data_IF_763514228815
#
_entry.id   IF_763514228815
#
_cell.length_a   1.000
_cell.length_b   1.000
_cell.length_c   1.000
_cell.angle_alpha   90.00
_cell.angle_beta   90.00
_cell.angle_gamma   90.00
#
_symmetry.space_group_name_H-M   'P 1'
#
loop_
_entity.id
_entity.type
_entity.pdbx_description
1 polymer ?
#
# COMPACT_ATOMS: atom_id res chain seq x y z
N UNK A 1 -34.74 -22.24 12.96
CA UNK A 1 -33.34 -22.18 13.77
C UNK A 1 -32.10 -22.47 13.38
N UNK A 2 -32.08 -22.31 12.34
CA UNK A 2 -30.59 -22.31 11.13
C UNK A 2 -30.57 -20.60 11.01
N UNK A 3 -31.38 -19.59 11.03
CA UNK A 3 -30.61 -18.23 11.35
C UNK A 3 -30.08 -17.64 12.23
N UNK A 4 -30.52 -17.97 13.35
CA UNK A 4 -30.29 -17.35 14.72
C UNK A 4 -29.02 -18.28 14.79
N UNK A 5 -28.34 -19.51 14.42
CA UNK A 5 -27.04 -20.04 14.48
C UNK A 5 -26.03 -19.19 13.76
N UNK A 6 -26.76 -18.43 12.62
CA UNK A 6 -25.94 -17.91 11.61
C UNK A 6 -25.43 -16.81 12.51
N UNK A 7 -26.62 -15.99 12.89
CA UNK A 7 -26.33 -15.00 13.66
C UNK A 7 -25.34 -14.58 14.80
N UNK A 8 -25.82 -15.72 15.67
CA UNK A 8 -24.60 -15.93 16.51
C UNK A 8 -23.37 -16.01 15.92
N UNK A 9 -22.48 -16.98 15.33
CA UNK A 9 -21.57 -16.76 14.35
C UNK A 9 -21.11 -15.54 13.63
N UNK A 10 -22.01 -14.93 13.30
CA UNK A 10 -21.47 -13.37 13.11
C UNK A 10 -21.32 -12.48 13.97
N UNK A 11 -22.26 -12.40 15.01
CA UNK A 11 -21.69 -11.53 16.18
C UNK A 11 -20.31 -12.24 17.03
N UNK A 12 -20.37 -12.83 17.26
CA UNK A 12 -19.16 -14.02 17.50
C UNK A 12 -17.96 -13.55 17.28
N UNK A 13 -18.18 -13.22 15.75
CA UNK A 13 -16.87 -12.71 14.62
C UNK A 13 -16.88 -11.72 14.67
N UNK A 14 -17.33 -10.75 15.23
CA UNK A 14 -17.68 -9.09 14.94
C UNK A 14 -16.79 -9.27 16.64
N UNK A 15 -16.96 -9.70 17.96
CA UNK A 15 -16.32 -9.50 19.09
C UNK A 15 -14.89 -9.82 19.17
N UNK A 16 -14.20 -11.37 17.88
CA UNK A 16 -12.67 -11.61 18.06
C UNK A 16 -12.07 -10.39 16.99
N UNK A 17 -12.90 -9.91 16.15
CA UNK A 17 -12.69 -8.40 15.25
C UNK A 17 -11.93 -7.52 16.15
N UNK A 18 -12.62 -7.07 17.15
CA UNK A 18 -12.47 -5.91 18.28
C UNK A 18 -11.96 -6.46 19.03
N UNK A 19 -11.55 -7.56 19.21
CA UNK A 19 -10.22 -8.22 20.44
C UNK A 19 -9.03 -7.73 19.84
N UNK A 20 -9.05 -7.79 18.47
CA UNK A 20 -8.01 -8.10 17.25
C UNK A 20 -7.73 -6.42 17.16
N UNK A 21 -8.54 -5.06 17.74
CA UNK A 21 -7.73 -4.12 17.40
C UNK A 21 -6.60 -3.39 17.29
N UNK A 22 -6.19 -2.81 16.88
CA UNK A 22 -4.13 -2.24 17.21
C UNK A 22 -3.60 -3.82 16.89
N UNK A 23 -3.52 -4.52 17.05
CA UNK A 23 -3.03 -5.67 16.82
C UNK A 23 -2.46 -6.64 15.51
N UNK A 24 -1.86 -7.34 14.87
CA UNK A 24 -1.37 -8.04 13.22
C UNK A 24 -2.36 -8.95 13.20
N UNK A 25 -2.99 -9.22 13.62
CA UNK A 25 -4.28 -9.89 13.47
C UNK A 25 -5.73 -9.26 12.67
N UNK A 26 -5.65 -8.24 13.18
CA UNK A 26 -7.15 -7.13 12.67
C UNK A 26 -7.66 -7.81 11.14
N UNK A 27 -7.04 -7.47 10.65
CA UNK A 27 -6.98 -7.71 8.87
C UNK A 27 -7.42 -9.19 8.60
N UNK A 28 -6.95 -9.90 8.61
CA UNK A 28 -7.82 -10.79 8.70
C UNK A 28 -8.67 -11.43 9.38
N UNK A 29 -8.82 -11.29 10.86
CA UNK A 29 -10.42 -11.38 11.17
C UNK A 29 -11.56 -10.61 10.59
N UNK A 30 -10.67 -9.51 10.35
CA UNK A 30 -12.34 -8.87 9.49
C UNK A 30 -12.56 -9.18 8.58
N UNK A 31 -11.72 -10.01 7.16
CA UNK A 31 -12.08 -10.31 6.40
C UNK A 31 -13.03 -11.61 6.49
N UNK A 32 -12.20 -12.70 7.67
CA UNK A 32 -13.18 -13.80 7.77
C UNK A 32 -14.54 -13.82 8.43
N UNK A 33 -14.10 -12.50 8.60
CA UNK A 33 -15.62 -12.09 9.45
C UNK A 33 -17.16 -11.63 8.06
N UNK A 34 -16.14 -11.18 7.05
CA UNK A 34 -17.16 -10.34 6.27
C UNK A 34 -17.44 -11.86 5.15
N UNK A 35 -16.24 -12.57 4.87
CA UNK A 35 -16.77 -13.79 3.89
C UNK A 35 -17.72 -14.68 4.43
N UNK A 36 -18.29 -14.31 5.66
CA UNK A 36 -19.46 -15.12 6.84
C UNK A 36 -20.78 -14.06 5.86
N UNK A 37 -20.54 -12.99 5.75
CA UNK A 37 -21.73 -11.82 4.84
C UNK A 37 -21.83 -11.76 3.87
N UNK A 38 -20.60 -12.14 3.08
CA UNK A 38 -20.65 -11.90 1.66
C UNK A 38 -19.80 -12.65 0.41
N UNK A 39 -20.20 -13.41 -0.14
CA UNK A 39 -19.68 -14.30 -1.07
C UNK A 39 -18.19 -13.38 -1.63
N UNK A 40 -17.38 -13.84 -1.38
CA UNK A 40 -16.10 -13.52 -2.25
C UNK A 40 -14.68 -14.27 -2.57
N UNK A 41 -14.24 -14.12 -3.65
CA UNK A 41 -12.67 -15.38 -4.06
C UNK A 41 -11.57 -14.93 -3.47
N UNK A 42 -11.31 -13.35 -3.55
CA UNK A 42 -10.09 -13.03 -2.60
C UNK A 42 -10.22 -11.61 -2.24
N UNK A 43 -9.16 -11.22 -1.27
CA UNK A 43 -9.55 -10.22 -0.59
C UNK A 43 -8.37 -9.38 -0.56
N UNK A 44 -7.95 -7.89 -0.36
CA UNK A 44 -6.88 -7.29 -0.16
C UNK A 44 -7.16 -6.19 0.74
N UNK A 45 -6.56 -6.47 1.89
CA UNK A 45 -6.45 -5.04 3.07
C UNK A 45 -4.81 -4.37 2.86
N UNK A 46 -5.42 -3.00 2.23
CA UNK A 46 -4.21 -2.28 1.70
C UNK A 46 -3.73 -0.69 2.52
N UNK A 47 -2.82 -0.22 2.71
CA UNK A 47 -2.86 1.27 3.02
C UNK A 47 -2.37 2.20 1.66
N UNK A 48 -2.60 3.08 1.27
CA UNK A 48 -2.37 4.30 0.18
C UNK A 48 -2.13 5.15 0.91
N UNK A 49 -0.98 5.37 0.68
CA UNK A 49 -0.26 6.28 1.47
C UNK A 49 0.13 7.82 0.77
N UNK A 50 -0.36 9.27 0.78
CA UNK A 50 -0.98 10.29 0.36
C UNK A 50 0.45 10.47 -0.56
N UNK A 51 1.68 9.40 -0.30
CA UNK A 51 2.53 9.84 -1.50
C UNK A 51 3.55 8.03 -1.42
N UNK A 52 3.65 7.95 -2.31
CA UNK A 52 4.38 6.63 -2.84
C UNK A 52 2.79 5.35 -3.02
N UNK A 53 3.53 4.16 -2.80
CA UNK A 53 3.24 3.00 -3.43
C UNK A 53 2.17 2.16 -2.68
N UNK A 54 1.52 1.93 -2.76
CA UNK A 54 0.24 1.27 -1.64
C UNK A 54 1.04 0.02 -0.83
N UNK A 55 0.73 -0.21 0.47
CA UNK A 55 1.41 -1.00 1.10
C UNK A 55 0.32 -2.31 1.27
N UNK A 56 0.66 -3.55 1.39
CA UNK A 56 -0.17 -4.64 1.54
C UNK A 56 -0.34 -4.17 3.21
N UNK A 57 -1.61 -4.96 3.74
CA UNK A 57 -1.66 -5.41 5.14
C UNK A 57 -2.04 -6.33 5.39
N UNK A 58 -2.96 -7.47 4.60
CA UNK A 58 -3.50 -8.64 4.57
C UNK A 58 -3.88 -9.18 3.28
N UNK A 59 -3.55 -10.21 2.76
CA UNK A 59 -3.77 -10.62 1.35
C UNK A 59 -4.61 -11.88 1.80
N UNK A 60 -6.10 -12.30 1.37
CA UNK A 60 -6.59 -13.70 0.97
C UNK A 60 -6.75 -14.11 -0.14
N UNK A 61 -6.81 -15.56 -0.02
CA UNK A 61 -7.52 -16.24 -0.93
C UNK A 61 -8.26 -17.01 -0.77
N UNK A 62 -9.53 -17.72 -1.27
CA UNK A 62 -10.46 -18.66 -1.17
C UNK A 62 -9.69 -19.87 -1.44
N UNK A 63 -9.20 -19.83 -2.73
CA UNK A 63 -8.49 -21.31 -3.14
C UNK A 63 -7.76 -20.81 -4.15
N UNK A 64 -6.29 -21.19 -3.13
CA UNK A 64 -5.00 -20.93 -3.33
C UNK A 64 -4.53 -21.68 -4.47
N UNK A 65 -4.34 -22.09 -5.93
CA UNK A 65 -4.07 -22.92 -6.81
C UNK A 65 -2.54 -22.84 -6.77
N UNK A 66 -1.86 -22.56 -5.76
CA UNK A 66 -0.16 -22.53 -5.88
C UNK A 66 0.72 -21.45 -6.71
N UNK A 67 -0.54 -20.57 -7.80
CA UNK A 67 0.58 -19.47 -8.13
C UNK A 67 1.04 -18.47 -7.34
N UNK A 68 2.11 -17.74 -7.74
CA UNK A 68 2.46 -16.83 -7.11
C UNK A 68 1.70 -15.69 -6.82
N UNK A 69 1.29 -15.02 -5.45
CA UNK A 69 1.10 -13.77 -5.15
C UNK A 69 1.28 -12.75 -6.11
N UNK A 70 -0.17 -11.95 -7.06
CA UNK A 70 0.46 -11.11 -8.10
C UNK A 70 0.79 -10.00 -7.35
N UNK A 71 0.88 -9.58 -5.90
CA UNK A 71 1.21 -8.19 -5.11
C UNK A 71 2.74 -7.26 -5.68
N UNK A 72 3.54 -8.18 -5.95
CA UNK A 72 4.90 -7.80 -6.47
C UNK A 72 5.25 -7.17 -7.59
N UNK A 73 4.29 -8.00 -8.87
CA UNK A 73 4.08 -7.03 -9.98
C UNK A 73 2.42 -5.99 -9.72
N UNK A 74 1.66 -6.23 -8.78
CA UNK A 74 0.97 -4.97 -8.50
C UNK A 74 1.92 -3.89 -8.38
N UNK A 75 2.99 -3.62 -7.40
CA UNK A 75 3.59 -2.94 -6.62
C UNK A 75 4.32 -2.27 -7.65
N UNK A 76 4.98 -2.73 -8.47
CA UNK A 76 6.18 -2.32 -9.47
C UNK A 76 5.49 -1.62 -10.66
N UNK A 77 4.57 -0.73 -10.85
CA UNK A 77 3.83 0.15 -11.51
C UNK A 77 2.15 -0.38 -11.96
N UNK A 78 1.84 -1.47 -12.23
CA UNK A 78 -0.04 -1.31 -12.49
C UNK A 78 -1.04 -0.93 -11.45
N UNK A 79 -0.77 -0.41 -10.19
CA UNK A 79 -1.24 0.40 -8.83
C UNK A 79 -1.43 1.98 -9.75
N UNK A 80 -0.54 2.34 -10.58
CA UNK A 80 -1.01 3.62 -10.80
C UNK A 80 -2.40 3.91 -11.72
N UNK A 81 -2.63 2.49 -12.56
CA UNK A 81 -3.77 2.80 -13.14
C UNK A 81 -4.67 2.32 -12.50
N UNK A 82 -4.85 1.72 -11.26
CA UNK A 82 -5.68 1.38 -10.64
C UNK A 82 -6.85 2.17 -10.28
N UNK A 83 -8.24 1.97 -11.03
CA UNK A 83 -9.47 3.16 -10.44
C UNK A 83 -9.54 3.64 -9.01
N UNK A 84 -9.13 2.37 -7.94
CA UNK A 84 -9.78 2.96 -6.45
C UNK A 84 -8.58 4.04 -6.57
N UNK A 85 -7.25 3.47 -6.70
CA UNK A 85 -6.12 4.23 -5.88
C UNK A 85 -6.05 5.75 -6.35
N UNK A 86 -6.44 5.51 -7.76
CA UNK A 86 -6.69 7.01 -8.32
C UNK A 86 -7.85 8.14 -7.43
N UNK A 87 -8.86 7.31 -7.53
CA UNK A 87 -10.46 7.53 -6.79
C UNK A 87 -9.73 8.32 -5.43
N UNK A 88 -9.00 7.35 -4.64
CA UNK A 88 -8.14 7.87 -3.05
C UNK A 88 -7.40 8.79 -3.30
N UNK A 89 -6.60 9.10 -4.74
CA UNK A 89 -5.79 10.08 -4.66
C UNK A 89 -6.43 11.44 -4.99
N UNK A 90 -8.03 11.35 -5.53
CA UNK A 90 -8.34 12.63 -6.02
C UNK A 90 -9.37 12.60 -4.87
N UNK A 91 -9.15 12.33 -3.83
CA UNK A 91 -10.16 12.96 -2.39
C UNK A 91 -11.21 12.11 -2.19
N UNK A 92 -11.67 10.95 -2.89
CA UNK A 92 -12.45 9.88 -2.89
C UNK A 92 -12.99 9.45 -1.34
N UNK A 93 -14.41 10.05 -1.05
CA UNK A 93 -14.86 10.69 0.60
C UNK A 93 -14.35 8.95 1.57
N UNK A 94 -14.67 8.54 2.48
CA UNK A 94 -14.73 7.34 3.26
C UNK A 94 -15.93 6.53 3.07
N UNK A 95 -16.37 5.46 2.81
CA UNK A 95 -17.18 4.53 2.04
C UNK A 95 -17.19 3.38 1.38
N UNK A 96 -18.44 3.07 1.16
CA UNK A 96 -17.99 1.64 0.18
C UNK A 96 -18.61 2.19 -1.11
N UNK A 97 -17.66 1.40 -2.14
CA UNK A 97 -18.13 1.87 -3.15
C UNK A 97 -17.76 0.26 -4.49
N UNK A 98 -18.32 0.47 -5.24
CA UNK A 98 -18.41 -0.47 -6.86
C UNK A 98 -17.35 -0.28 -7.67
N UNK A 99 -16.72 -1.27 -8.25
CA UNK A 99 -15.63 -0.94 -9.69
C UNK A 99 -16.39 0.34 -10.60
N UNK A 100 -17.60 0.30 -10.89
CA UNK A 100 -18.59 0.82 -11.83
C UNK A 100 -18.39 2.04 -11.45
N UNK A 101 -18.49 2.57 -10.15
CA UNK A 101 -18.86 4.03 -9.34
C UNK A 101 -17.25 4.87 -9.43
N UNK A 102 -16.39 4.05 -9.44
CA UNK A 102 -14.99 4.82 -9.23
C UNK A 102 -14.21 4.92 -10.88
N UNK A 103 -14.33 3.37 -11.62
CA UNK A 103 -13.67 3.14 -13.17
C UNK A 103 -14.61 4.30 -13.95
N UNK A 104 -13.34 4.60 -14.64
CA UNK A 104 -13.95 5.34 -16.09
C UNK A 104 -14.64 4.42 -17.03
N UNK A 105 -15.45 5.09 -17.95
CA UNK A 105 -16.83 4.28 -18.59
C UNK A 105 -16.01 3.26 -19.59
N UNK A 106 -14.56 3.24 -19.91
CA UNK A 106 -14.09 2.22 -20.75
C UNK A 106 -12.89 1.54 -20.01
N UNK A 107 -13.15 1.54 -19.08
CA UNK A 107 -12.31 0.19 -17.89
C UNK A 107 -11.79 -0.87 -18.36
N UNK A 108 -13.12 -1.55 -18.70
CA UNK A 108 -13.17 -3.10 -18.90
C UNK A 108 -12.69 -3.34 -20.50
N UNK A 109 -12.11 -2.33 -20.94
CA UNK A 109 -12.22 -2.12 -22.70
C UNK A 109 -10.37 -2.23 -22.59
N UNK A 110 -9.72 -1.47 -21.23
CA UNK A 110 -8.58 -0.48 -20.93
C UNK A 110 -7.74 -1.79 -21.53
N UNK A 111 -6.45 -1.61 -21.48
CA UNK A 111 -5.10 -2.88 -21.96
C UNK A 111 -4.87 -2.99 -20.46
N UNK A 112 -4.89 -1.89 -19.51
CA UNK A 112 -4.73 -2.72 -18.18
C UNK A 112 -5.90 -3.70 -17.01
N UNK A 113 -7.11 -3.13 -18.00
CA UNK A 113 -7.81 -4.31 -17.57
C UNK A 113 -7.92 -5.67 -18.31
N UNK A 114 -7.22 -5.66 -19.45
CA UNK A 114 -7.32 -6.86 -20.20
C UNK A 114 -5.74 -7.76 -19.85
N UNK A 115 -4.54 -7.41 -19.12
CA UNK A 115 -3.36 -8.01 -18.96
C UNK A 115 -3.35 -8.06 -17.67
N UNK A 116 -3.99 -7.61 -16.74
CA UNK A 116 -3.47 -7.36 -15.50
C UNK A 116 -4.77 -7.73 -14.67
N UNK A 117 -6.02 -6.98 -14.85
CA UNK A 117 -7.24 -6.83 -13.53
C UNK A 117 -7.87 -8.41 -13.78
N UNK A 118 -8.42 -8.63 -14.94
CA UNK A 118 -9.26 -9.72 -15.66
C UNK A 118 -8.37 -11.04 -14.34
N UNK A 119 -7.26 -11.02 -14.46
CA UNK A 119 -6.47 -12.38 -13.90
C UNK A 119 -5.93 -12.60 -12.53
N UNK A 120 -6.26 -11.17 -11.93
CA UNK A 120 -5.52 -11.06 -10.62
C UNK A 120 -6.54 -10.22 -9.64
N UNK A 121 -7.49 -9.27 -9.71
CA UNK A 121 -8.62 -9.38 -9.37
C UNK A 121 -10.18 -9.99 -9.58
N UNK A 122 -10.29 -10.39 -10.23
CA UNK A 122 -11.21 -11.47 -10.97
C UNK A 122 -11.66 -10.39 -12.24
N UNK A 123 -13.53 -11.13 -11.71
CA UNK A 123 -14.38 -10.55 -13.09
C UNK A 123 -15.22 -9.19 -12.88
N UNK A 124 -15.14 -9.26 -10.95
CA UNK A 124 -15.45 -7.45 -10.29
C UNK A 124 -15.13 -7.52 -9.04
N UNK A 125 -15.21 -6.12 -8.27
CA UNK A 125 -14.59 -5.58 -7.09
C UNK A 125 -15.34 -4.53 -6.47
N UNK A 126 -15.23 -4.74 -5.10
CA UNK A 126 -15.82 -3.92 -4.21
C UNK A 126 -14.99 -3.60 -3.28
N UNK A 127 -14.87 -2.22 -2.76
CA UNK A 127 -13.98 -1.98 -1.64
C UNK A 127 -14.79 -0.94 -0.96
N UNK A 128 -13.88 -1.32 0.51
CA UNK A 128 -14.32 -0.22 1.61
C UNK A 128 -13.19 0.95 1.87
N UNK A 129 -13.27 1.69 1.54
CA UNK A 129 -12.26 2.88 1.90
C UNK A 129 -12.50 3.76 3.29
N UNK A 130 -11.51 4.04 3.75
CA UNK A 130 -11.24 4.78 4.59
C UNK A 130 -10.46 5.99 4.92
N UNK A 131 -10.72 7.50 4.72
CA UNK A 131 -9.36 8.24 4.08
C UNK A 131 -9.17 8.04 5.80
N UNK A 132 -8.24 8.86 5.76
CA UNK A 132 -6.98 9.06 7.00
C UNK A 132 -6.40 10.89 6.71
N UNK A 133 -7.16 11.84 7.13
CA UNK A 133 -6.64 13.04 6.72
C UNK A 133 -5.19 13.45 6.99
N UNK A 134 -4.53 13.76 5.92
CA UNK A 134 -3.13 14.09 6.00
C UNK A 134 -2.18 12.99 5.84
N UNK A 135 -2.48 11.61 5.96
CA UNK A 135 -1.77 10.23 5.48
C UNK A 135 -2.22 9.88 4.26
N UNK A 136 -3.50 9.64 3.95
CA UNK A 136 -3.53 8.86 3.08
C UNK A 136 -5.00 8.14 3.39
N UNK A 137 -5.35 7.13 2.80
CA UNK A 137 -6.81 5.99 2.85
C UNK A 137 -6.01 4.41 3.22
N UNK A 138 -7.13 4.01 3.70
CA UNK A 138 -7.00 2.43 3.92
C UNK A 138 -8.10 2.08 3.28
N UNK A 139 -7.78 1.33 2.35
CA UNK A 139 -8.56 0.13 1.04
C UNK A 139 -8.72 -1.42 1.98
N UNK A 140 -9.81 -1.72 1.74
CA UNK A 140 -10.74 -2.75 1.68
C UNK A 140 -11.06 -3.52 0.45
N UNK A 141 -10.43 -4.43 0.07
CA UNK A 141 -10.76 -4.72 -1.54
C UNK A 141 -10.95 -6.34 -1.19
N UNK A 142 -12.09 -6.50 -2.00
CA UNK A 142 -13.04 -8.09 -1.96
C UNK A 142 -13.30 -7.85 -3.73
N UNK A 143 -12.61 -8.99 -4.26
CA UNK A 143 -12.85 -9.52 -5.57
C UNK A 143 -13.40 -10.68 -5.98
N UNK A 144 -14.12 -10.70 -6.94
CA UNK A 144 -15.23 -12.04 -7.29
C UNK A 144 -15.31 -12.40 -8.63
N UNK A 145 -15.23 -13.90 -8.73
CA UNK A 145 -15.51 -14.47 -10.15
C UNK A 145 -16.38 -13.96 -10.83
N UNK A 146 -17.19 -13.66 -10.13
CA UNK A 146 -18.62 -13.43 -10.98
C UNK A 146 -18.86 -12.03 -10.59
N UNK A 147 -20.04 -11.50 -10.87
CA UNK A 147 -20.33 -10.26 -10.39
C UNK A 147 -21.35 -9.88 -8.83
N UNK A 148 -20.87 -8.98 -8.90
CA UNK A 148 -21.79 -8.67 -7.07
C UNK A 148 -23.17 -8.33 -7.70
N UNK A 149 -24.37 -9.35 -7.06
CA UNK A 149 -25.40 -8.65 -7.37
C UNK A 149 -26.07 -7.46 -6.32
N UNK A 150 -27.50 -7.29 -6.64
CA UNK A 150 -27.60 -5.95 -5.72
C UNK A 150 -27.71 -6.43 -4.52
N UNK A 151 -28.25 -8.15 -4.35
CA UNK A 151 -28.47 -8.17 -2.60
C UNK A 151 -26.87 -8.04 -1.54
N UNK A 152 -25.65 -8.75 -2.76
CA UNK A 152 -24.44 -8.55 -2.16
C UNK A 152 -24.15 -7.41 -2.10
N UNK A 153 -24.27 -6.19 -3.06
CA UNK A 153 -24.13 -4.76 -2.82
C UNK A 153 -24.92 -4.29 -2.22
N UNK A 154 -26.15 -4.71 -1.30
CA UNK A 154 -26.92 -4.24 -0.43
C UNK A 154 -26.13 -4.59 0.77
N UNK A 155 -25.74 -6.05 1.07
CA UNK A 155 -25.33 -6.36 2.22
C UNK A 155 -23.88 -5.15 2.66
N UNK A 156 -22.91 -5.29 1.62
CA UNK A 156 -21.58 -4.91 1.94
C UNK A 156 -22.05 -3.30 2.45
N UNK A 157 -23.40 -2.44 1.46
CA UNK A 157 -23.30 -1.16 1.82
C UNK A 157 -23.86 -1.07 3.30
N UNK A 158 -24.47 -2.21 3.65
CA UNK A 158 -25.53 -2.64 5.00
C UNK A 158 -23.91 -2.50 6.42
N UNK A 159 -23.40 -3.64 6.08
CA UNK A 159 -22.28 -3.58 7.03
C UNK A 159 -21.26 -2.50 7.07
N UNK A 160 -21.16 -1.72 6.09
CA UNK A 160 -19.51 -0.54 5.63
C UNK A 160 -19.98 0.06 6.97
N UNK A 161 -20.96 0.76 7.32
CA UNK A 161 -20.42 1.35 8.76
C UNK A 161 -19.49 1.38 9.57
N UNK A 162 -19.74 0.07 10.34
CA UNK A 162 -18.95 -0.51 11.09
C UNK A 162 -17.58 -1.07 10.84
N UNK A 163 -17.68 -1.24 9.52
CA UNK A 163 -16.49 -2.38 8.71
C UNK A 163 -15.31 -0.95 8.97
N UNK A 164 -15.68 0.60 8.24
CA UNK A 164 -15.21 1.82 7.97
C UNK A 164 -14.45 1.92 9.64
N UNK A 165 -15.86 2.02 10.56
CA UNK A 165 -14.95 2.86 11.96
C UNK A 165 -14.40 1.22 12.57
N UNK A 166 -13.99 0.36 12.23
CA UNK A 166 -13.27 -0.56 12.53
C UNK A 166 -12.11 -0.65 11.99
N UNK A 167 -11.87 -0.14 11.07
CA UNK A 167 -10.35 -0.14 10.12
C UNK A 167 -10.05 1.19 10.50
N UNK A 168 -10.73 2.48 11.06
CA UNK A 168 -10.28 3.37 11.33
C UNK A 168 -9.38 3.51 12.40
N UNK A 169 -10.48 2.84 13.63
CA UNK A 169 -9.93 2.20 15.01
C UNK A 169 -8.27 1.95 15.36
N UNK A 170 -9.02 0.19 14.28
CA UNK A 170 -7.63 -0.45 14.18
C UNK A 170 -6.12 0.80 14.05
N UNK A 171 -6.38 1.55 13.11
CA UNK A 171 -5.08 2.06 12.51
C UNK A 171 -4.62 3.32 13.52
N UNK A 172 -6.05 3.53 14.06
CA UNK A 172 -5.40 5.01 15.30
C UNK A 172 -4.75 4.08 16.54
N UNK A 173 -5.14 2.54 17.11
CA UNK A 173 -4.48 2.05 17.80
C UNK A 173 -3.79 1.32 17.12
N UNK A 174 -3.05 0.97 16.15
CA UNK A 174 -1.99 1.10 15.85
C UNK A 174 -0.68 2.03 15.70
N UNK A 175 -1.03 2.84 15.24
CA UNK A 175 -0.25 4.36 15.50
C UNK A 175 0.20 4.63 16.81
N UNK A 176 -0.80 4.16 17.90
CA UNK A 176 -0.71 4.89 19.23
C UNK A 176 0.22 3.57 19.44
N UNK A 177 0.05 2.45 19.18
CA UNK A 177 1.04 1.57 20.40
C UNK A 177 2.16 1.65 19.60
N UNK A 178 2.49 1.88 18.74
CA UNK A 178 3.34 2.41 17.98
C UNK A 178 4.69 3.37 18.75
N UNK A 179 3.95 4.44 19.43
CA UNK A 179 4.06 5.45 20.46
C UNK A 179 5.01 6.61 19.57
N UNK A 180 4.83 7.75 19.95
CA UNK A 180 6.09 9.25 19.15
C UNK A 180 7.21 9.05 18.84
N UNK A 181 7.59 7.68 19.87
CA UNK A 181 9.22 7.34 19.47
C UNK A 181 9.54 6.29 17.78
N UNK A 182 8.84 5.49 17.71
CA UNK A 182 9.04 4.98 16.24
C UNK A 182 8.90 5.42 14.41
N UNK A 183 7.94 6.88 14.66
CA UNK A 183 8.41 7.54 13.43
C UNK A 183 10.01 8.37 13.84
N UNK A 184 10.12 8.41 14.44
CA UNK A 184 11.50 9.67 15.06
C UNK A 184 12.56 8.50 14.70
N UNK A 185 12.36 7.34 15.56
CA UNK A 185 13.40 6.20 15.03
C UNK A 185 13.29 5.94 13.73
N UNK A 186 12.29 5.42 12.89
CA UNK A 186 12.53 5.05 11.73
C UNK A 186 12.71 6.85 10.50
N UNK A 187 12.49 7.29 10.73
CA UNK A 187 13.06 8.64 10.37
C UNK A 187 14.63 8.65 10.70
N UNK A 188 14.96 8.28 12.16
CA UNK A 188 16.70 8.37 12.71
C UNK A 188 17.17 7.69 11.60
N UNK A 189 16.72 5.97 11.53
CA UNK A 189 17.44 5.09 11.16
C UNK A 189 17.42 5.15 9.81
N UNK A 190 16.37 6.19 8.98
CA UNK A 190 17.04 6.54 7.69
C UNK A 190 17.43 7.20 7.47
N UNK A 191 17.37 8.35 8.48
CA UNK A 191 18.55 9.35 8.47
C UNK A 191 20.10 9.38 8.51
N UNK A 192 20.34 8.41 9.93
CA UNK A 192 21.41 7.78 10.09
C UNK A 192 22.06 6.68 9.12
N UNK A 193 20.73 5.43 8.27
CA UNK A 193 21.05 5.18 6.99
C UNK A 193 21.71 6.04 6.04
N UNK A 194 20.76 7.30 5.64
CA UNK A 194 21.33 7.87 4.69
C UNK A 194 22.60 8.40 5.04
N UNK A 195 23.35 8.91 6.41
CA UNK A 195 24.28 9.34 6.89
C UNK A 195 25.44 8.56 6.58
N UNK A 196 24.84 7.21 6.70
CA UNK A 196 26.11 5.90 6.93
C UNK A 196 26.07 6.13 5.67
N UNK A 197 24.81 5.51 4.47
CA UNK A 197 25.45 5.48 2.80
C UNK A 197 25.95 6.21 2.43
N UNK A 198 27.18 5.47 2.18
CA UNK A 198 28.60 5.96 1.37
C UNK A 198 29.17 6.94 2.00
N UNK A 199 29.38 6.92 3.35
CA UNK A 199 29.95 7.19 4.22
C UNK A 199 31.55 7.22 3.74
N UNK A 200 32.45 7.85 3.65
CA UNK A 200 34.26 7.36 3.57
C UNK A 200 34.17 6.82 1.94
N UNK A 201 33.14 6.90 1.07
CA UNK A 201 33.02 6.65 0.03
C UNK A 201 32.68 7.71 -0.96
N UNK A 202 32.22 8.81 -0.73
CA UNK A 202 30.99 9.96 -1.50
C UNK A 202 31.72 10.99 -0.88
N UNK A 203 31.96 12.05 -1.55
CA UNK A 203 31.95 13.30 -1.23
C UNK A 203 30.84 13.81 -0.82
N UNK A 204 30.72 15.07 0.41
CA UNK A 204 29.46 15.62 0.61
C UNK A 204 28.58 16.00 0.11
N UNK A 205 29.36 16.26 -1.26
CA UNK A 205 28.69 16.73 -2.55
C UNK A 205 27.72 15.99 -3.35
N UNK A 206 28.60 14.60 -3.09
CA UNK A 206 27.67 13.62 -4.20
C UNK A 206 26.78 12.69 -3.20
N UNK A 207 27.60 12.94 -1.77
CA UNK A 207 25.95 11.97 -0.93
C UNK A 207 24.72 13.09 -1.12
N UNK A 208 25.14 14.40 -1.01
CA UNK A 208 23.42 15.15 -1.32
C UNK A 208 22.77 15.08 -2.12
N UNK A 209 24.08 14.75 -3.39
CA UNK A 209 23.03 14.62 -4.65
C UNK A 209 22.25 13.06 -4.81
N UNK A 210 23.27 11.89 -3.76
CA UNK A 210 22.54 10.37 -3.53
C UNK A 210 21.11 10.55 -2.49
N UNK A 211 21.27 11.57 -1.74
CA UNK A 211 19.84 11.84 -1.42
C UNK A 211 18.99 12.08 -1.79
N UNK A 212 19.00 13.14 -2.48
CA UNK A 212 18.09 14.18 -3.48
C UNK A 212 17.24 12.84 -4.51
N UNK A 213 18.35 11.72 -5.18
CA UNK A 213 17.90 10.86 -6.16
C UNK A 213 17.36 10.13 -5.80
N UNK A 214 17.62 9.33 -4.68
CA UNK A 214 16.89 8.37 -3.17
C UNK A 214 15.18 9.18 -2.85
N UNK A 215 15.50 10.18 -2.77
CA UNK A 215 13.96 11.23 -2.69
C UNK A 215 13.16 11.15 -3.74
N UNK A 216 13.41 11.26 -5.10
CA UNK A 216 13.40 10.95 -6.21
C UNK A 216 13.02 12.25 -7.08
N UNK A 217 13.88 13.35 -6.60
CA UNK A 217 14.03 14.78 -7.01
C UNK A 217 14.52 14.45 -8.27
N UNK A 218 14.08 15.19 -9.77
CA UNK A 218 14.45 15.17 -10.62
C UNK A 218 16.30 16.21 -11.43
N UNK A 219 16.70 16.23 -11.84
CA UNK A 219 17.73 16.60 -12.30
C UNK A 219 17.59 17.94 -12.41
N UNK A 220 16.66 18.59 -12.86
CA UNK A 220 16.61 20.11 -12.63
C UNK A 220 16.14 20.54 -11.31
N UNK A 221 15.05 20.14 -10.44
CA UNK A 221 14.79 20.18 -8.92
C UNK A 221 16.19 20.21 -7.98
N UNK A 222 16.90 19.49 -8.44
CA UNK A 222 17.99 18.85 -7.77
C UNK A 222 18.92 19.97 -7.79
N UNK A 223 19.21 20.69 -9.39
CA UNK A 223 19.64 22.06 -9.43
C UNK A 223 19.53 23.33 -8.86
N UNK A 224 18.12 23.66 -8.91
CA UNK A 224 17.55 24.49 -8.23
C UNK A 224 17.65 24.13 -6.75
N UNK A 225 17.38 23.36 -6.29
CA UNK A 225 17.79 23.08 -4.51
C UNK A 225 18.85 23.37 -4.13
N UNK A 226 20.01 22.90 -4.57
CA UNK A 226 21.84 22.93 -4.39
C UNK A 226 22.14 24.03 -5.03
N UNK A 227 21.78 25.35 -5.82
CA UNK A 227 22.34 26.26 -5.97
C UNK A 227 23.43 25.87 -6.94
N UNK A 228 23.24 25.13 -7.91
CA UNK A 228 24.05 24.51 -8.98
C UNK A 228 23.22 24.55 -10.72
N UNK A 229 24.19 24.16 -11.60
CA UNK A 229 23.65 23.80 -13.25
C UNK A 229 23.27 22.06 -13.10
N UNK A 230 22.58 21.87 -13.82
CA UNK A 230 21.67 20.77 -14.35
C UNK A 230 22.91 20.36 -14.92
N UNK A 231 24.18 20.50 -15.17
CA UNK A 231 24.96 19.57 -16.33
C UNK A 231 26.12 19.09 -14.93
N UNK A 232 25.86 20.21 -13.59
CA UNK A 232 26.78 20.11 -13.00
C UNK A 232 26.31 18.61 -11.79
N UNK A 233 25.02 18.40 -11.64
CA UNK A 233 24.14 17.83 -11.29
C UNK A 233 24.38 16.51 -11.96
N UNK A 234 24.63 16.19 -13.48
CA UNK A 234 25.28 14.93 -13.85
C UNK A 234 26.07 14.33 -14.09
N UNK A 235 27.39 15.64 -14.06
CA UNK A 235 28.81 15.41 -13.67
C UNK A 235 29.14 14.53 -12.21
N UNK A 236 27.91 15.18 -11.33
CA UNK A 236 28.71 14.60 -9.68
C UNK A 236 27.69 13.14 -9.93
N UNK A 237 26.48 13.19 -10.32
CA UNK A 237 25.63 11.56 -10.92
C UNK A 237 26.66 10.94 -11.66
N UNK A 238 27.40 10.85 -12.20
CA UNK A 238 28.41 9.75 -12.86
C UNK A 238 29.53 9.68 -11.90
N UNK A 239 30.33 10.75 -11.26
CA UNK A 239 31.29 9.82 -10.30
C UNK A 239 30.31 9.14 -9.15
N UNK A 240 29.38 9.66 -8.45
CA UNK A 240 28.31 9.05 -7.66
C UNK A 240 28.62 7.49 -7.95
N UNK A 241 27.75 6.82 -8.99
CA UNK A 241 27.43 5.89 -10.14
C UNK A 241 28.94 5.39 -9.81
N UNK A 242 30.18 6.27 -10.35
CA UNK A 242 31.32 5.07 -10.39
C UNK A 242 31.81 4.82 -9.41
N UNK A 243 31.80 5.64 -8.58
CA UNK A 243 32.37 5.42 -6.99
C UNK A 243 31.44 4.49 -6.47
N UNK A 244 30.35 3.93 -6.81
CA UNK A 244 29.55 3.14 -6.03
C UNK A 244 29.57 1.97 -6.96
N UNK A 245 29.81 1.53 -7.95
CA UNK A 245 29.95 0.35 -8.69
C UNK A 245 28.64 0.06 -9.52
N UNK A 246 27.90 1.39 -9.83
CA UNK A 246 26.61 1.50 -10.26
C UNK A 246 26.53 2.02 -11.57
N UNK A 247 24.94 1.22 -12.51
CA UNK A 247 25.13 2.42 -13.58
C UNK A 247 23.16 2.84 -14.19
N UNK A 248 23.00 2.99 -12.79
CA UNK A 248 21.00 3.04 -13.03
C UNK A 248 20.86 3.47 -11.77
N UNK A 249 19.77 4.12 -11.78
CA UNK A 249 19.02 4.81 -9.90
C UNK A 249 18.66 3.34 -9.15
N UNK A 250 17.66 2.65 -10.30
CA UNK A 250 17.39 1.50 -9.58
C UNK A 250 18.61 0.76 -8.37
N UNK A 251 19.59 0.64 -9.09
CA UNK A 251 20.95 0.16 -8.22
C UNK A 251 21.22 0.45 -7.31
N UNK A 252 21.23 1.97 -7.83
CA UNK A 252 21.33 3.28 -6.46
C UNK A 252 20.13 2.75 -5.18
N UNK A 253 18.86 2.43 -5.72
CA UNK A 253 17.97 2.48 -4.35
C UNK A 253 17.69 0.81 -3.86
N UNK A 254 18.19 -0.14 -4.73
CA UNK A 254 18.67 -1.19 -4.13
C UNK A 254 19.75 -1.50 -2.85
N UNK A 255 20.83 -0.76 -3.46
CA UNK A 255 22.33 -0.44 -2.60
C UNK A 255 22.19 0.42 -0.89
N UNK A 256 20.73 1.10 -1.22
CA UNK A 256 20.24 1.62 -0.58
C UNK A 256 19.41 0.90 0.69
N UNK A 257 18.66 0.04 0.40
CA UNK A 257 17.76 -1.06 0.76
C UNK A 257 18.37 -2.10 1.36
N UNK A 258 19.90 -2.54 0.84
CA UNK A 258 20.58 -3.36 1.63
C UNK A 258 21.31 -2.86 2.37
N UNK A 259 21.81 -1.51 2.47
CA UNK A 259 22.25 -0.98 3.64
C UNK A 259 21.15 -0.66 4.97
N UNK A 260 20.17 -0.61 4.66
CA UNK A 260 19.14 -0.86 5.53
C UNK A 260 18.71 -2.09 5.78
N UNK A 261 18.90 -2.79 5.45
CA UNK A 261 18.59 -4.56 6.19
C UNK A 261 20.07 -4.79 6.85
N UNK A 262 20.94 -4.36 6.97
CA UNK A 262 22.21 -4.82 7.42
C UNK A 262 22.13 -4.02 8.86
N UNK A 263 21.68 -4.81 10.21
CA UNK A 263 22.04 -4.22 11.48
C UNK A 263 23.78 -4.79 11.39
N UNK A 264 24.51 -3.51 11.54
CA UNK A 264 25.91 -3.80 12.36
C UNK A 264 25.89 -4.24 13.36
N UNK A 265 25.38 -4.44 14.19
CA UNK A 265 25.27 -4.56 15.47
C UNK A 265 24.87 -6.31 16.23
N UNK A 266 24.32 -7.12 15.13
CA UNK A 266 24.08 -8.37 15.20
C UNK A 266 24.80 -9.17 13.66
N UNK A 267 25.76 -10.18 13.92
CA UNK A 267 25.94 -10.65 13.06
C UNK A 267 25.23 -12.20 12.34
#
# INVERSE_FOLDING_TARGET
MDSLFREVGLHAGLGRTVEHLGGERFWKQLILLLHQWLPFDNALAAYYPAQGAPQPLEEYDAEPEGTPTAMPAYLSGPYLLDPFYQACREGLPSGFYRLEEVAPDHFRQSEYYLSYFHDNVLEDEVQFIAQLPGAGSLSLSLGMRKRFDAAECGLAALVAPWVLALMQQHWHQRLQARGPASQDQVASQVRDALSQFGAGVLSERELEIARLILRGYSSKAMAERLAISPDTVKVHRRHLYAKLDISSQPELFSLFIQALGHDPENP
#
